data_IF_368985720359
#
_entry.id   IF_368985720359
#
_cell.length_a   1.000
_cell.length_b   1.000
_cell.length_c   1.000
_cell.angle_alpha   90.00
_cell.angle_beta   90.00
_cell.angle_gamma   90.00
#
_symmetry.space_group_name_H-M   'P 1'
#
loop_
_entity.id
_entity.type
_entity.pdbx_description
1 polymer ?
#
# COMPACT_ATOMS: atom_id res chain seq x y z
N UNK A 1 9.11 -1.58 18.33
CA UNK A 1 8.49 -0.89 18.58
C UNK A 1 8.51 -0.76 19.72
N UNK A 2 8.17 -0.77 19.66
CA UNK A 2 7.23 -0.42 20.00
C UNK A 2 7.06 0.29 20.58
N UNK A 3 7.17 0.24 20.19
CA UNK A 3 6.06 1.41 20.85
C UNK A 3 6.13 1.67 20.79
N UNK A 4 6.04 1.89 20.41
CA UNK A 4 5.48 3.00 20.14
C UNK A 4 5.78 3.26 20.47
N UNK A 5 5.60 2.86 20.42
CA UNK A 5 5.30 3.63 21.35
C UNK A 5 5.23 4.56 21.49
N UNK A 6 5.22 4.09 21.33
CA UNK A 6 5.37 5.69 22.03
C UNK A 6 6.03 6.47 21.34
N UNK A 7 6.82 6.71 21.10
CA UNK A 7 7.65 8.11 20.27
C UNK A 7 6.97 8.05 19.41
N UNK A 8 6.89 7.51 18.60
CA UNK A 8 6.22 7.16 17.12
C UNK A 8 4.87 7.61 17.41
N UNK A 9 4.19 7.44 18.47
CA UNK A 9 2.71 7.91 18.48
C UNK A 9 2.55 9.75 18.56
N UNK A 10 3.67 10.01 18.94
CA UNK A 10 3.58 11.48 18.86
C UNK A 10 3.03 12.10 17.79
N UNK A 11 3.07 11.33 16.88
CA UNK A 11 2.29 12.17 15.70
C UNK A 11 0.40 12.11 15.50
N UNK A 12 0.38 10.83 16.53
CA UNK A 12 -0.96 10.51 16.29
C UNK A 12 -1.73 11.50 17.39
N UNK A 13 -2.90 12.02 17.27
CA UNK A 13 -3.40 12.87 18.09
C UNK A 13 -3.65 11.88 19.04
N UNK A 14 -3.79 12.88 20.37
CA UNK A 14 -4.16 11.84 21.47
C UNK A 14 -5.66 12.44 21.30
N UNK A 15 -6.70 11.38 21.87
CA UNK A 15 -8.04 11.12 21.68
C UNK A 15 -8.06 10.90 20.28
N UNK A 16 -7.57 10.31 19.89
CA UNK A 16 -7.94 9.49 18.73
C UNK A 16 -9.14 9.44 17.55
N UNK A 17 -9.48 10.49 16.47
CA UNK A 17 -10.13 10.61 15.83
C UNK A 17 -11.06 9.36 14.98
N UNK A 18 -10.20 8.08 15.29
CA UNK A 18 -10.70 6.82 15.13
C UNK A 18 -10.37 6.45 13.37
N UNK A 19 -10.43 7.91 12.98
CA UNK A 19 -9.96 7.11 11.51
C UNK A 19 -8.87 7.95 10.76
N UNK A 20 -8.33 7.80 9.87
CA UNK A 20 -7.52 8.30 8.78
C UNK A 20 -7.36 7.71 7.67
N UNK A 21 -6.73 8.75 6.77
CA UNK A 21 -6.84 8.27 5.33
C UNK A 21 -5.64 8.27 4.51
N UNK A 22 -5.33 7.00 4.01
CA UNK A 22 -4.20 6.66 3.58
C UNK A 22 -4.23 6.97 1.82
N UNK A 23 -3.26 8.00 1.09
CA UNK A 23 -3.10 7.85 0.06
C UNK A 23 -2.08 7.14 -0.21
N UNK A 24 -1.97 6.32 -1.17
CA UNK A 24 -0.52 5.60 -1.60
C UNK A 24 -0.83 5.81 -2.95
N UNK A 25 0.37 6.29 -3.70
CA UNK A 25 0.71 5.84 -5.50
C UNK A 25 1.41 5.25 -5.09
N UNK A 26 1.45 3.60 -6.28
CA UNK A 26 2.14 3.02 -6.69
C UNK A 26 2.75 3.58 -7.91
N UNK A 27 3.84 3.55 -7.68
CA UNK A 27 4.88 4.28 -8.33
C UNK A 27 5.05 3.06 -9.26
N UNK A 28 6.03 2.37 -9.49
CA UNK A 28 6.77 1.42 -10.03
C UNK A 28 7.68 0.21 -9.45
N UNK A 29 7.94 -0.84 -10.40
CA UNK A 29 9.04 -2.01 -9.38
C UNK A 29 9.92 -1.48 -9.85
N UNK A 30 11.17 -1.70 -9.32
CA UNK A 30 12.51 -2.10 -9.76
C UNK A 30 13.12 -3.58 -9.48
N UNK A 31 14.02 -3.91 -10.50
CA UNK A 31 14.54 -5.04 -10.46
C UNK A 31 13.63 -6.63 -9.65
N UNK A 32 12.43 -6.49 -10.10
CA UNK A 32 11.81 -7.45 -9.53
C UNK A 32 11.81 -8.81 -10.12
N UNK A 33 12.27 -9.69 -9.53
CA UNK A 33 12.35 -11.74 -9.90
C UNK A 33 11.67 -11.83 -10.89
N UNK A 34 12.22 -12.30 -11.69
CA UNK A 34 11.90 -13.01 -12.83
C UNK A 34 11.38 -14.57 -12.06
N UNK A 35 9.59 -14.81 -12.92
CA UNK A 35 9.43 -16.21 -12.90
C UNK A 35 9.22 -16.88 -13.78
N UNK A 36 9.00 -16.45 -14.56
CA UNK A 36 8.75 -17.12 -16.20
C UNK A 36 9.98 -17.66 -16.24
N UNK A 37 9.41 -18.54 -17.88
CA UNK A 37 10.99 -19.64 -17.93
C UNK A 37 11.77 -18.39 -18.70
N UNK A 38 10.94 -17.27 -19.57
CA UNK A 38 12.40 -16.70 -20.32
C UNK A 38 12.99 -15.40 -19.91
N UNK A 39 12.97 -15.37 -17.93
CA UNK A 39 13.92 -13.91 -17.74
C UNK A 39 12.77 -13.13 -17.33
N UNK A 40 11.51 -13.29 -17.34
CA UNK A 40 10.67 -12.34 -17.13
C UNK A 40 9.50 -12.30 -16.54
N UNK A 41 8.55 -11.58 -15.96
CA UNK A 41 7.39 -11.73 -15.21
C UNK A 41 6.26 -10.87 -15.57
N UNK A 42 4.95 -11.12 -15.39
CA UNK A 42 4.20 -10.21 -15.68
C UNK A 42 3.49 -9.38 -14.45
N UNK A 43 3.99 -8.58 -13.85
CA UNK A 43 4.00 -8.12 -12.57
C UNK A 43 2.71 -7.05 -12.27
N UNK A 44 1.84 -7.85 -11.32
CA UNK A 44 0.86 -6.88 -10.78
C UNK A 44 1.17 -6.74 -8.95
N UNK A 45 0.25 -6.20 -8.16
CA UNK A 45 0.56 -5.53 -7.16
C UNK A 45 -0.88 -5.48 -5.92
N UNK A 46 -0.86 -6.19 -5.16
CA UNK A 46 -2.26 -6.13 -4.19
C UNK A 46 -1.59 -5.39 -2.86
N UNK A 47 -2.80 -4.44 -2.74
CA UNK A 47 -2.35 -3.67 -0.88
C UNK A 47 -3.27 -4.90 -0.34
N UNK A 48 -2.76 -5.27 1.04
CA UNK A 48 -3.90 -5.81 1.74
C UNK A 48 -3.48 -5.04 3.53
N UNK A 49 -4.40 -4.98 3.94
CA UNK A 49 -4.68 -4.68 5.31
C UNK A 49 -5.63 -5.58 6.06
N UNK A 50 -4.75 -6.00 7.14
CA UNK A 50 -5.61 -6.88 8.17
C UNK A 50 -6.48 -8.09 7.47
N UNK A 51 -5.44 -8.43 6.36
CA UNK A 51 -5.78 -9.64 5.34
C UNK A 51 -6.90 -9.80 4.22
N UNK A 52 -6.83 -8.10 4.30
CA UNK A 52 -8.21 -7.92 3.35
C UNK A 52 -7.54 -6.97 2.53
N UNK A 53 -7.65 -7.33 0.89
CA UNK A 53 -7.51 -6.70 -0.29
C UNK A 53 -7.72 -5.40 -0.54
N UNK A 54 -6.70 -4.39 -0.57
CA UNK A 54 -7.76 -2.94 -0.30
C UNK A 54 -7.83 -2.50 -1.90
N UNK A 55 -6.50 -2.71 -2.37
CA UNK A 55 -6.32 -2.90 -4.12
C UNK A 55 -5.62 -3.76 -4.62
N UNK A 56 -5.74 -3.11 -6.31
CA UNK A 56 -5.16 -3.76 -7.07
C UNK A 56 -4.80 -3.77 -8.11
N UNK A 57 -3.43 -3.26 -8.31
CA UNK A 57 -2.82 -2.85 -9.70
C UNK A 57 -3.33 -3.56 -11.28
N UNK A 58 -3.28 -2.96 -12.34
CA UNK A 58 -3.05 -3.30 -13.76
C UNK A 58 -1.94 -4.74 -13.34
N UNK A 59 -2.03 -5.28 -14.85
CA UNK A 59 -0.89 -6.22 -14.93
C UNK A 59 -0.01 -5.63 -16.36
N UNK A 60 1.51 -5.39 -15.77
CA UNK A 60 2.33 -4.99 -16.84
C UNK A 60 3.04 -6.63 -17.36
N UNK A 61 2.83 -6.50 -18.70
CA UNK A 61 3.28 -7.77 -18.95
C UNK A 61 4.62 -7.72 -19.66
N UNK A 62 5.77 -8.79 -19.04
CA UNK A 62 6.68 -8.95 -19.48
C UNK A 62 8.18 -7.70 -19.20
N UNK A 63 7.80 -7.25 -17.95
CA UNK A 63 8.41 -5.89 -17.41
C UNK A 63 9.26 -6.25 -15.62
N UNK A 64 9.88 -6.28 -15.77
CA UNK A 64 11.38 -6.57 -14.62
C UNK A 64 11.27 -4.97 -13.52
N UNK A 65 10.60 -3.89 -14.65
CA UNK A 65 10.91 -2.78 -13.82
C UNK A 65 9.76 -1.73 -14.45
N UNK A 66 8.40 -2.24 -13.67
CA UNK A 66 6.92 -1.85 -14.28
C UNK A 66 6.72 -0.38 -13.51
N UNK A 67 6.22 0.36 -14.82
CA UNK A 67 5.48 1.50 -14.08
C UNK A 67 3.90 1.10 -14.23
N UNK A 68 3.35 1.87 -12.51
CA UNK A 68 1.91 1.34 -12.79
C UNK A 68 1.48 3.17 -12.97
N UNK A 69 1.74 3.84 -11.27
CA UNK A 69 1.38 5.53 -11.46
C UNK A 69 0.21 5.16 -11.04
N UNK A 70 -0.65 4.30 -10.52
CA UNK A 70 -1.66 4.15 -9.73
C UNK A 70 -1.92 4.52 -8.38
N UNK A 71 -3.12 5.63 -8.29
CA UNK A 71 -3.24 6.06 -6.84
C UNK A 71 -4.43 5.17 -6.10
N UNK A 72 -4.64 4.89 -4.37
CA UNK A 72 -5.13 4.33 -3.95
C UNK A 72 -5.84 4.93 -3.19
N UNK A 73 -6.49 5.34 -2.32
CA UNK A 73 -7.41 5.79 -1.41
C UNK A 73 -7.93 5.16 -0.04
N UNK A 74 -7.42 4.65 1.04
CA UNK A 74 -7.78 3.50 1.87
C UNK A 74 -8.69 4.08 2.86
N UNK A 75 -9.25 3.64 3.68
CA UNK A 75 -9.33 3.93 5.07
C UNK A 75 -8.40 3.44 5.96
N UNK A 76 -8.13 4.33 6.61
CA UNK A 76 -7.60 3.45 8.46
C UNK A 76 -8.00 3.53 9.53
N UNK A 77 -8.57 2.60 10.52
CA UNK A 77 -9.40 2.97 10.91
C UNK A 77 -8.27 2.28 12.15
N UNK A 78 -7.32 1.23 12.10
CA UNK A 78 -5.73 1.06 13.32
C UNK A 78 -4.69 1.10 12.37
N UNK A 79 -4.05 2.47 12.77
CA UNK A 79 -2.65 3.12 12.46
C UNK A 79 -1.51 2.07 12.40
N UNK A 80 -1.84 1.39 13.61
CA UNK A 80 -0.78 0.44 14.07
C UNK A 80 -0.49 -1.37 13.46
N UNK A 81 -1.81 -0.89 12.19
CA UNK A 81 -1.95 -2.11 11.51
C UNK A 81 -0.66 -1.97 10.35
N UNK A 82 0.13 -2.90 9.80
CA UNK A 82 0.32 -2.50 8.41
C UNK A 82 -0.12 -2.69 7.40
N UNK A 83 0.74 -1.85 6.34
CA UNK A 83 -0.16 -2.11 4.94
C UNK A 83 0.92 -3.24 4.20
N UNK A 84 0.33 -4.12 3.49
CA UNK A 84 1.06 -5.10 3.25
C UNK A 84 0.85 -4.84 1.62
N UNK A 85 2.00 -5.22 1.02
CA UNK A 85 2.76 -5.21 -0.66
C UNK A 85 2.98 -6.41 -1.21
N UNK A 86 2.27 -7.10 -1.81
CA UNK A 86 2.32 -8.42 -2.46
C UNK A 86 2.45 -8.34 -3.95
N UNK A 87 3.32 -9.02 -4.35
CA UNK A 87 3.76 -8.40 -5.91
C UNK A 87 3.33 -9.88 -5.92
N UNK A 88 2.93 -10.39 -7.53
CA UNK A 88 2.54 -11.15 -8.30
C UNK A 88 3.20 -11.57 -9.74
N UNK A 89 3.47 -12.48 -10.42
CA UNK A 89 3.83 -12.57 -11.83
C UNK A 89 2.36 -13.45 -12.20
N UNK A 90 1.52 -12.64 -12.88
CA UNK A 90 0.53 -13.00 -13.54
C UNK A 90 0.36 -14.19 -14.46
N UNK A 91 -0.04 -15.46 -14.32
CA UNK A 91 -0.22 -16.50 -15.27
C UNK A 91 -1.47 -16.95 -15.65
N UNK A 92 -1.64 -16.79 -17.31
CA UNK A 92 -3.17 -16.90 -17.46
C UNK A 92 -3.30 -18.31 -17.27
N UNK A 93 -4.32 -18.72 -16.97
CA UNK A 93 -5.11 -20.36 -16.89
C UNK A 93 -3.70 -21.16 -15.93
N UNK A 94 -3.26 -20.81 -14.51
CA UNK A 94 -2.76 -21.37 -14.21
C UNK A 94 -2.76 -20.26 -12.50
N UNK A 95 -2.25 -20.69 -11.66
CA UNK A 95 -2.11 -20.15 -10.31
C UNK A 95 -1.07 -19.20 -10.63
N UNK A 96 -1.01 -17.60 -10.28
CA UNK A 96 -0.09 -16.63 -10.20
C UNK A 96 0.76 -17.17 -8.92
N UNK A 97 2.03 -16.78 -9.81
CA UNK A 97 3.38 -16.45 -8.86
C UNK A 97 3.38 -15.61 -8.25
N UNK A 98 4.15 -16.07 -6.51
CA UNK A 98 4.28 -15.23 -5.96
C UNK A 98 6.05 -14.69 -6.09
N UNK A 99 5.69 -13.72 -6.01
CA UNK A 99 7.41 -12.77 -6.30
C UNK A 99 7.97 -12.23 -5.02
N UNK A 100 7.21 -12.08 -4.41
CA UNK A 100 7.62 -11.32 -2.78
C UNK A 100 6.50 -9.84 -2.06
N UNK A 101 7.19 -9.81 -1.04
CA UNK A 101 6.57 -8.95 -0.19
C UNK A 101 6.99 -7.82 0.48
N UNK A 102 6.37 -7.17 0.57
CA UNK A 102 6.74 -5.64 1.58
C UNK A 102 5.90 -5.36 2.78
N UNK A 103 5.79 -4.51 3.74
CA UNK A 103 4.90 -3.71 4.32
C UNK A 103 5.70 -2.47 4.79
N UNK A 104 4.36 -1.50 4.93
CA UNK A 104 4.62 -0.34 5.11
C UNK A 104 4.25 -0.15 6.54
N UNK A 105 5.35 0.53 7.89
CA UNK A 105 4.85 0.48 9.20
C UNK A 105 4.12 2.58 9.23
N UNK A 106 2.64 2.17 9.28
CA UNK A 106 2.18 3.45 8.88
C UNK A 106 2.54 4.66 10.18
N UNK A 107 2.98 3.85 11.18
CA UNK A 107 3.58 4.87 11.94
C UNK A 107 4.79 5.32 12.22
N UNK A 108 5.34 4.84 11.47
CA UNK A 108 6.74 5.46 10.89
C UNK A 108 6.45 6.78 10.38
N UNK A 109 5.00 7.10 9.68
CA UNK A 109 5.24 8.18 8.91
C UNK A 109 4.46 9.77 9.82
N UNK A 110 5.28 10.96 9.08
CA UNK A 110 4.56 12.06 9.59
C UNK A 110 2.95 12.07 8.90
N UNK A 111 1.92 12.30 9.61
CA UNK A 111 1.05 13.08 9.73
C UNK A 111 0.97 14.44 8.67
N UNK A 112 -0.19 14.19 7.84
CA UNK A 112 -0.08 15.15 6.55
C UNK A 112 0.94 15.88 5.75
N UNK A 113 2.28 14.97 5.58
CA UNK A 113 3.10 14.83 5.06
C UNK A 113 3.68 14.13 3.78
N UNK A 114 3.60 14.45 2.35
CA UNK A 114 3.69 13.25 1.71
C UNK A 114 4.94 12.62 1.62
N UNK A 115 5.35 11.39 1.46
CA UNK A 115 6.88 10.67 1.52
C UNK A 115 7.22 9.78 0.78
N UNK A 116 7.93 9.40 0.21
CA UNK A 116 8.53 8.69 -0.71
C UNK A 116 9.18 7.64 -0.46
N UNK A 117 8.76 6.17 -0.15
CA UNK A 117 9.28 5.03 0.35
C UNK A 117 9.14 3.56 -0.43
N UNK A 118 10.93 2.84 -0.47
CA UNK A 118 11.40 1.87 -1.22
C UNK A 118 10.89 1.09 -0.53
N UNK A 119 10.19 -0.15 -0.92
CA UNK A 119 10.27 -1.71 -0.22
C UNK A 119 10.83 -2.25 -0.85
N UNK A 120 11.96 -3.17 -0.54
CA UNK A 120 12.56 -4.00 -1.01
C UNK A 120 11.59 -5.24 -0.59
N UNK A 121 11.33 -6.49 -1.42
CA UNK A 121 10.51 -7.29 -1.44
C UNK A 121 11.48 -8.87 -0.95
N UNK A 122 10.78 -9.43 -0.10
CA UNK A 122 10.99 -10.62 0.63
C UNK A 122 10.03 -11.58 0.44
N UNK A 123 10.88 -12.97 0.38
CA UNK A 123 9.66 -13.91 0.79
C UNK A 123 10.80 -15.29 1.09
N UNK A 124 9.87 -15.98 2.11
CA UNK A 124 10.51 -16.43 3.33
C UNK A 124 11.37 -17.88 2.18
N UNK A 125 10.92 -18.42 2.07
CA UNK A 125 11.35 -19.28 1.04
C UNK A 125 12.21 -19.14 -0.10
N UNK A 126 12.90 -17.42 -0.07
CA UNK A 126 14.27 -17.41 -0.75
C UNK A 126 14.85 -16.27 -0.31
N UNK A 127 15.24 -17.07 1.60
CA UNK A 127 15.84 -15.53 2.28
C UNK A 127 16.64 -14.71 1.89
N UNK A 128 17.75 -15.20 1.02
CA UNK A 128 18.84 -14.72 0.55
C UNK A 128 18.77 -14.17 -0.81
N UNK A 129 17.47 -14.32 -1.88
CA UNK A 129 17.51 -13.14 -2.62
C UNK A 129 17.14 -12.07 -2.81
N UNK A 130 17.41 -11.31 -3.80
CA UNK A 130 17.05 -9.55 -3.98
C UNK A 130 15.83 -9.90 -5.41
N UNK A 131 15.06 -9.95 -4.58
CA UNK A 131 13.67 -9.57 -5.49
C UNK A 131 13.01 -8.65 -5.74
N UNK A 132 13.74 -7.50 -5.38
CA UNK A 132 13.52 -6.04 -6.21
C UNK A 132 12.61 -5.49 -5.20
N UNK A 133 12.52 -4.14 -5.79
CA UNK A 133 11.73 -2.96 -4.80
C UNK A 133 9.92 -2.57 -5.44
N UNK A 134 9.82 -2.14 -4.76
CA UNK A 134 8.64 -1.04 -4.95
C UNK A 134 8.56 -0.03 -3.96
N UNK A 135 8.49 0.87 -5.00
CA UNK A 135 8.33 2.40 -5.05
C UNK A 135 7.11 2.96 -4.76
N UNK A 136 6.58 3.30 -3.65
CA UNK A 136 4.75 4.46 -3.10
C UNK A 136 5.71 5.99 -2.67
N UNK A 137 4.64 6.55 -3.40
CA UNK A 137 5.06 7.71 -2.26
C UNK A 137 3.20 7.78 -1.72
N UNK A 138 3.07 8.34 -0.27
CA UNK A 138 2.16 8.21 0.86
C UNK A 138 1.77 9.01 1.33
N UNK A 139 0.76 9.67 1.45
CA UNK A 139 0.57 10.53 2.72
C UNK A 139 -1.03 9.61 3.68
N UNK A 140 -0.54 10.07 4.78
CA UNK A 140 -1.28 9.53 5.92
C UNK A 140 -1.48 10.59 6.56
N UNK A 141 -3.42 11.03 6.88
CA UNK A 141 -3.83 12.66 7.06
C UNK A 141 -4.90 11.77 8.16
N UNK A 142 -5.56 12.71 9.37
CA UNK A 142 -6.58 12.04 9.45
C UNK A 142 -8.30 12.62 8.78
N UNK A 143 -8.69 11.64 9.18
CA UNK A 143 -9.98 11.91 8.63
C UNK A 143 -10.89 12.73 9.69
N UNK A 144 -11.63 14.10 9.21
CA UNK A 144 -12.44 14.95 9.50
C UNK A 144 -13.64 14.47 9.87
N UNK A 145 -14.14 14.39 10.85
CA UNK A 145 -15.40 14.25 10.64
C UNK A 145 -16.55 14.85 10.60
N UNK A 146 -16.42 15.59 10.94
CA UNK A 146 -17.29 16.70 11.03
C UNK A 146 -17.58 17.16 10.19
N UNK A 147 -17.53 17.57 9.74
CA UNK A 147 -18.24 17.77 9.17
C UNK A 147 -19.39 17.13 8.79
N UNK A 148 -19.10 16.11 9.29
CA UNK A 148 -19.83 15.34 8.85
C UNK A 148 -21.06 15.63 9.14
N UNK A 149 -20.88 15.70 9.76
CA UNK A 149 -22.17 15.89 10.22
C UNK A 149 -22.70 17.58 9.31
N UNK A 150 -22.52 17.47 8.76
CA UNK A 150 -22.37 17.81 8.34
C UNK A 150 -22.22 17.85 6.99
N UNK A 151 -22.11 17.39 6.52
CA UNK A 151 -21.89 16.43 6.30
C UNK A 151 -21.82 15.57 5.41
N UNK A 152 -22.32 15.53 5.34
CA UNK A 152 -22.25 14.36 4.97
C UNK A 152 -22.80 14.10 4.50
N UNK A 153 -22.75 14.62 4.14
CA UNK A 153 -23.33 14.66 3.93
C UNK A 153 -23.18 14.30 2.86
N UNK A 154 -22.96 14.88 1.97
CA UNK A 154 -22.73 15.32 1.51
C UNK A 154 -22.30 14.45 0.75
N UNK A 155 -22.48 15.00 0.31
CA UNK A 155 -22.38 14.58 0.19
C UNK A 155 -22.44 13.85 -0.28
N UNK A 156 -23.30 13.93 -0.46
CA UNK A 156 -23.05 13.12 -0.89
C UNK A 156 -23.50 13.15 -1.45
N UNK A 157 -23.90 13.46 -1.95
CA UNK A 157 -24.14 13.15 -2.09
C UNK A 157 -24.27 13.56 -2.61
N UNK A 158 -24.00 13.57 -2.59
CA UNK A 158 -23.54 14.06 -3.34
C UNK A 158 -23.42 13.11 -3.63
N UNK A 159 -23.74 13.48 -3.77
CA UNK A 159 -23.69 12.62 -4.10
C UNK A 159 -23.35 12.61 -4.50
N UNK A 160 -24.20 13.52 -4.42
CA UNK A 160 -24.16 12.45 -4.72
C UNK A 160 -23.86 12.31 -5.38
N UNK A 161 -24.22 13.39 -5.42
CA UNK A 161 -24.31 13.03 -5.50
C UNK A 161 -24.00 12.64 -6.35
N UNK A 162 -24.48 13.00 -5.88
CA UNK A 162 -24.08 12.74 -6.43
C UNK A 162 -23.89 12.46 -6.53
#
# INVERSE_FOLDING_TARGET
RTNLVETSNADFPSGDPGMYQLEVTLRRGQNLAARDRGGTSDPYVKFKLGGKEVFRSKTIHKNLNPVWEEKACILIDNPREPLYIKVFDYDFGLQDDFIGSAFLDLTSLELNRQTDVTLSLKDPHYPDHDLGSILLSVLLAPREEQQEGTMLMRKSWKRSSK
#
